data_IF_544272842377
#
_entry.id   IF_544272842377
#
_cell.length_a   1.000
_cell.length_b   1.000
_cell.length_c   1.000
_cell.angle_alpha   90.00
_cell.angle_beta   90.00
_cell.angle_gamma   90.00
#
_symmetry.space_group_name_H-M   'P 1'
#
loop_
_entity.id
_entity.type
_entity.pdbx_description
1 polymer ?
#
# COMPACT_ATOMS: atom_id res chain seq x y z
N UNK A 1 3.01 -3.95 -6.92
CA UNK A 1 2.70 -3.79 -5.53
C UNK A 1 2.92 -5.02 -5.32
N UNK A 2 3.82 -5.10 -4.05
CA UNK A 2 4.67 -5.85 -3.56
C UNK A 2 3.81 -6.58 -2.93
N UNK A 3 2.83 -6.39 -1.80
CA UNK A 3 2.28 -7.29 -1.20
C UNK A 3 0.88 -7.45 -1.21
N UNK A 4 0.49 -8.10 -1.51
CA UNK A 4 -1.09 -8.35 -1.09
C UNK A 4 -1.84 -9.53 0.04
N UNK A 5 -2.76 -8.83 1.23
CA UNK A 5 -2.99 -9.66 1.90
C UNK A 5 -4.60 -9.71 2.38
N UNK A 6 -5.10 -10.84 2.38
CA UNK A 6 -6.67 -10.57 2.04
C UNK A 6 -6.90 -11.98 3.50
N UNK A 7 -7.90 -10.94 4.01
CA UNK A 7 -8.19 -11.86 5.58
C UNK A 7 -9.33 -11.26 4.91
N UNK A 8 -10.72 -12.08 6.15
CA UNK A 8 -11.94 -12.57 6.39
C UNK A 8 -12.81 -11.24 6.52
N UNK A 9 -12.24 -10.00 6.96
CA UNK A 9 -12.66 -9.02 7.37
C UNK A 9 -12.29 -7.61 6.25
N UNK A 10 -10.68 -8.00 6.00
CA UNK A 10 -10.01 -6.93 5.40
C UNK A 10 -9.08 -7.13 4.28
N UNK A 11 -8.76 -6.13 3.44
CA UNK A 11 -8.00 -6.61 2.04
C UNK A 11 -6.98 -5.34 2.44
N UNK A 12 -5.69 -5.45 2.06
CA UNK A 12 -4.57 -4.35 2.42
C UNK A 12 -4.03 -4.74 0.93
N UNK A 13 -3.66 -3.52 0.37
CA UNK A 13 -2.59 -3.50 -0.63
C UNK A 13 -1.55 -2.64 -0.24
N UNK A 14 -0.01 -3.35 -0.19
CA UNK A 14 1.27 -2.58 -0.20
C UNK A 14 2.19 -2.55 -1.41
N UNK A 15 2.49 -1.58 -1.12
CA UNK A 15 3.69 -1.16 -2.05
C UNK A 15 4.74 -0.60 -1.46
N UNK A 16 6.04 -0.30 -1.68
CA UNK A 16 7.63 -0.05 -0.96
C UNK A 16 7.97 0.26 -2.09
N UNK A 17 8.78 1.44 -1.06
CA UNK A 17 10.10 2.35 -1.75
C UNK A 17 11.20 2.26 -1.15
N UNK A 18 11.78 2.19 -1.62
CA UNK A 18 13.42 2.25 -1.04
C UNK A 18 14.09 3.61 -1.58
N UNK A 19 14.47 4.81 -0.53
CA UNK A 19 14.29 5.79 -0.32
C UNK A 19 13.88 6.86 -1.54
N UNK A 20 12.35 6.75 -1.23
CA UNK A 20 11.39 7.26 -2.21
C UNK A 20 10.43 8.06 -1.34
N UNK A 21 9.32 8.03 -1.59
CA UNK A 21 8.04 8.53 -0.63
C UNK A 21 7.05 7.44 -0.43
N UNK A 22 6.74 7.58 1.11
CA UNK A 22 5.49 6.59 1.26
C UNK A 22 3.86 7.39 0.13
N UNK A 23 4.10 8.28 -0.02
CA UNK A 23 3.02 9.05 -0.95
C UNK A 23 3.44 8.63 -2.31
N UNK A 24 4.19 8.37 -3.05
CA UNK A 24 4.38 7.87 -4.59
C UNK A 24 4.10 6.33 -4.47
N UNK A 25 4.87 5.65 -3.10
CA UNK A 25 4.03 4.27 -2.98
C UNK A 25 2.62 4.38 -3.15
N UNK A 26 1.76 4.81 -2.31
CA UNK A 26 0.57 4.99 -2.82
C UNK A 26 -0.09 5.35 -3.95
N UNK A 27 0.17 6.47 -4.40
CA UNK A 27 0.23 6.73 -5.60
C UNK A 27 0.00 6.18 -6.84
N UNK A 28 0.99 5.58 -6.62
CA UNK A 28 1.37 4.31 -7.60
C UNK A 28 0.50 3.01 -7.67
N UNK A 29 0.30 2.60 -6.44
CA UNK A 29 -1.22 1.73 -6.07
C UNK A 29 -2.52 2.20 -6.75
N UNK A 30 -3.24 3.39 -6.41
CA UNK A 30 -4.22 4.08 -7.09
C UNK A 30 -3.80 4.15 -8.98
N UNK A 31 -2.87 4.75 -9.18
CA UNK A 31 -2.88 4.74 -10.75
C UNK A 31 -3.19 3.56 -11.84
N UNK A 32 -2.37 2.08 -11.19
CA UNK A 32 -2.21 0.97 -11.09
C UNK A 32 -3.93 0.05 -10.76
N UNK A 33 -4.67 1.02 -10.38
CA UNK A 33 -6.21 0.62 -9.58
C UNK A 33 -5.93 -0.93 -9.21
N UNK A 34 -4.96 -1.51 -8.64
CA UNK A 34 -5.18 -2.16 -8.14
C UNK A 34 -6.21 -2.80 -7.08
N UNK A 35 -6.82 -1.74 -6.08
CA UNK A 35 -8.14 -2.22 -5.89
C UNK A 35 -9.89 -2.60 -6.75
N UNK A 36 -9.29 -2.01 -8.12
CA UNK A 36 -10.66 -2.68 -8.65
C UNK A 36 -11.03 -3.58 -8.56
N UNK A 37 -10.18 -4.72 -8.34
CA UNK A 37 -11.28 -6.31 -7.93
C UNK A 37 -11.53 -6.56 -7.31
N UNK A 38 -11.73 -5.47 -6.14
CA UNK A 38 -12.23 -5.52 -4.71
C UNK A 38 -12.95 -4.41 -4.78
N UNK A 39 -14.08 -3.84 -5.42
CA UNK A 39 -14.58 -2.42 -5.76
C UNK A 39 -16.38 -3.15 -5.18
N UNK A 40 -16.66 -4.31 -4.91
CA UNK A 40 -17.92 -5.02 -5.36
C UNK A 40 -17.67 -6.33 -3.90
N UNK A 41 -16.02 -6.36 -2.97
CA UNK A 41 -15.70 -7.02 -2.18
C UNK A 41 -16.61 -5.85 -0.98
N UNK A 42 -17.60 -6.57 0.05
CA UNK A 42 -17.79 -6.09 1.11
C UNK A 42 -16.87 -5.91 2.26
N UNK A 43 -15.68 -6.18 2.42
CA UNK A 43 -14.85 -6.82 3.32
C UNK A 43 -14.07 -4.75 2.72
N UNK A 44 -13.11 -4.50 4.40
CA UNK A 44 -12.85 -2.70 4.64
C UNK A 44 -11.19 -3.18 2.96
N UNK A 45 -10.97 -2.25 2.22
CA UNK A 45 -9.81 -2.09 1.72
C UNK A 45 -8.97 -1.33 2.00
N UNK A 46 -7.70 -1.37 2.26
CA UNK A 46 -6.98 -0.05 2.85
C UNK A 46 -5.77 -0.38 1.51
N UNK A 47 -5.36 0.89 1.27
CA UNK A 47 -3.71 1.05 0.23
C UNK A 47 -2.79 1.88 1.19
N UNK A 48 -2.02 1.06 1.41
CA UNK A 48 -0.97 1.42 2.36
C UNK A 48 0.67 1.80 1.45
N UNK A 49 0.94 2.30 1.26
CA UNK A 49 2.30 3.49 0.63
C UNK A 49 3.46 3.11 1.60
N UNK A 50 4.73 2.34 1.67
CA UNK A 50 5.68 2.49 2.76
C UNK A 50 6.69 2.74 1.94
N UNK A 51 7.45 3.56 2.65
CA UNK A 51 9.30 4.43 2.16
C UNK A 51 9.90 3.70 3.75
N UNK A 52 11.18 2.73 3.25
CA UNK A 52 12.33 2.59 3.70
C UNK A 52 13.64 3.41 3.23
N UNK A 53 14.26 3.92 4.39
CA UNK A 53 15.48 4.29 4.65
C UNK A 53 16.64 3.77 4.62
N UNK A 54 17.47 3.94 3.53
CA UNK A 54 18.72 3.08 3.79
C UNK A 54 19.70 3.52 4.62
N UNK A 55 19.68 4.52 4.99
CA UNK A 55 20.27 5.06 6.15
C UNK A 55 20.24 4.53 7.31
N UNK A 56 18.43 4.25 7.58
CA UNK A 56 17.90 3.88 8.75
C UNK A 56 18.64 2.34 8.78
N UNK A 57 18.20 1.76 7.55
CA UNK A 57 17.57 0.54 7.46
C UNK A 57 16.40 0.21 7.45
N UNK A 58 15.46 0.88 7.82
CA UNK A 58 14.04 0.81 8.37
C UNK A 58 13.01 1.42 7.69
N UNK A 59 11.56 1.38 8.29
CA UNK A 59 10.25 1.89 7.74
C UNK A 59 10.95 3.62 8.40
N UNK A 60 11.14 4.47 6.92
CA UNK A 60 10.88 5.88 7.63
C UNK A 60 9.46 7.05 7.37
N UNK A 61 8.67 5.71 6.85
CA UNK A 61 7.51 6.68 6.67
C UNK A 61 5.91 5.41 5.87
N UNK A 62 5.02 5.71 7.08
CA UNK A 62 4.16 4.90 6.14
C UNK A 62 2.65 6.09 5.70
N UNK A 63 1.74 5.64 4.73
CA UNK A 63 0.57 6.24 4.61
C UNK A 63 -0.36 5.30 4.16
N UNK A 64 -1.64 5.07 4.79
CA UNK A 64 -2.71 5.03 5.11
C UNK A 64 -3.60 5.12 3.81
N UNK A 65 -4.49 4.80 2.96
CA UNK A 65 -5.96 5.46 2.76
C UNK A 65 -6.69 4.13 1.80
N UNK A 66 -8.05 4.35 2.67
CA UNK A 66 -8.73 3.70 2.50
C UNK A 66 -9.67 3.84 1.21
#
# INVERSE_FOLDING_TARGET
VDLFLQTDKFIYIMEFKLNGTAEEALQQINNKRYALPFEADGRKLFKIGINFSEKTRNIEKWVVAS
#
